data_IF_892804999957
#
_entry.id   IF_892804999957
#
_cell.length_a   1.000
_cell.length_b   1.000
_cell.length_c   1.000
_cell.angle_alpha   90.00
_cell.angle_beta   90.00
_cell.angle_gamma   90.00
#
_symmetry.space_group_name_H-M   'P 1'
#
loop_
_entity.id
_entity.type
_entity.pdbx_description
1 polymer ?
#
# COMPACT_ATOMS: atom_id res chain seq x y z
N UNK A 1 20.83 6.30 6.78
CA UNK A 1 19.84 5.59 7.91
C UNK A 1 19.47 4.18 7.47
N UNK A 2 19.39 3.11 8.78
CA UNK A 2 18.75 1.98 8.20
C UNK A 2 17.24 2.33 8.40
N UNK A 3 16.72 1.95 7.28
CA UNK A 3 15.02 1.88 6.95
C UNK A 3 14.80 0.50 7.85
N UNK A 4 13.45 1.46 8.49
CA UNK A 4 12.74 0.67 9.20
C UNK A 4 11.54 0.47 9.07
N UNK A 5 10.92 -0.99 8.79
CA UNK A 5 9.26 -1.03 8.15
C UNK A 5 8.82 -1.19 9.52
N UNK A 6 7.55 -0.70 9.06
CA UNK A 6 6.50 -0.28 10.51
C UNK A 6 5.52 -1.77 10.37
N UNK A 7 4.77 -1.89 8.90
CA UNK A 7 3.61 -2.29 8.59
C UNK A 7 3.86 -2.78 7.49
N UNK A 8 3.72 -4.38 6.59
CA UNK A 8 3.37 -4.68 5.56
C UNK A 8 2.16 -5.09 4.96
N UNK A 9 1.67 -4.94 4.37
CA UNK A 9 0.35 -4.91 3.60
C UNK A 9 -0.03 -5.52 2.71
N UNK A 10 -0.36 -6.80 2.64
CA UNK A 10 -0.36 -8.00 1.45
C UNK A 10 -1.94 -7.98 1.37
N UNK A 11 -2.33 -8.24 0.01
CA UNK A 11 -3.43 -8.44 -0.52
C UNK A 11 -2.96 -8.81 -2.05
N UNK A 12 -4.51 -9.31 -2.17
CA UNK A 12 -5.00 -10.42 -3.71
C UNK A 12 -5.67 -10.09 -4.85
N UNK A 13 -5.48 -9.11 -6.02
CA UNK A 13 -6.61 -9.59 -7.15
C UNK A 13 -6.73 -10.55 -8.09
N UNK A 14 -7.61 -10.84 -8.72
CA UNK A 14 -7.64 -11.64 -9.79
C UNK A 14 -8.65 -10.81 -11.17
N UNK A 15 -7.87 -11.20 -12.47
CA UNK A 15 -8.47 -11.10 -12.90
C UNK A 15 -9.15 -12.25 -14.07
N UNK A 16 -10.41 -11.70 -13.89
CA UNK A 16 -11.35 -13.39 -14.28
C UNK A 16 -11.96 -13.69 -15.27
N UNK A 17 -12.09 -12.75 -16.51
CA UNK A 17 -11.91 -12.59 -17.83
C UNK A 17 -10.93 -13.13 -19.11
N UNK A 18 -9.76 -13.06 -18.57
CA UNK A 18 -8.51 -13.14 -19.09
C UNK A 18 -8.15 -11.80 -19.33
N UNK A 19 -6.76 -11.92 -19.10
CA UNK A 19 -5.65 -10.30 -19.27
C UNK A 19 -4.66 -10.64 -20.57
N UNK A 20 -5.13 -11.32 -21.46
CA UNK A 20 -3.96 -11.15 -22.74
C UNK A 20 -2.46 -10.74 -22.31
N UNK A 21 -2.13 -11.35 -21.26
CA UNK A 21 -0.52 -10.69 -21.08
C UNK A 21 -0.56 -9.36 -20.07
N UNK A 22 -1.41 -8.67 -19.90
CA UNK A 22 -1.35 -7.57 -19.18
C UNK A 22 -2.12 -7.64 -17.97
N UNK A 23 -1.48 -8.01 -16.99
CA UNK A 23 -1.81 -8.28 -15.62
C UNK A 23 -2.05 -6.93 -14.88
N UNK A 24 -2.40 -5.35 -15.32
CA UNK A 24 -2.86 -4.59 -14.66
C UNK A 24 -4.42 -3.96 -13.50
N UNK A 25 -5.13 -5.00 -14.10
CA UNK A 25 -6.36 -5.14 -13.56
C UNK A 25 -5.76 -5.88 -11.84
N UNK A 26 -5.58 -6.65 -12.81
CA UNK A 26 -4.82 -7.81 -11.54
C UNK A 26 -4.42 -7.19 -10.39
N UNK A 27 -3.39 -6.80 -10.53
CA UNK A 27 -2.60 -5.96 -9.57
C UNK A 27 -3.05 -4.11 -9.32
N UNK A 28 -3.74 -3.67 -9.65
CA UNK A 28 -5.11 -2.55 -9.32
C UNK A 28 -5.40 -3.57 -8.05
N UNK A 29 -6.32 -4.26 -8.43
CA UNK A 29 -7.04 -4.95 -7.47
C UNK A 29 -6.43 -5.58 -6.48
N UNK A 30 -5.07 -6.11 -6.71
CA UNK A 30 -3.89 -6.79 -4.72
C UNK A 30 -3.64 -5.36 -4.28
N UNK A 31 -3.24 -4.21 -4.86
CA UNK A 31 -3.23 -3.45 -3.67
C UNK A 31 -3.92 -2.86 -3.37
N UNK A 32 -5.55 -2.52 -4.20
CA UNK A 32 -6.83 -1.96 -3.30
C UNK A 32 -7.32 -2.76 -2.12
N UNK A 33 -7.35 -3.98 -2.31
CA UNK A 33 -7.54 -5.43 -1.60
C UNK A 33 -6.40 -5.25 -0.11
N UNK A 34 -5.41 -4.98 -0.51
CA UNK A 34 -4.46 -4.69 0.62
C UNK A 34 -4.64 -3.62 1.27
N UNK A 35 -5.17 -2.14 1.03
CA UNK A 35 -5.20 -1.16 1.97
C UNK A 35 -6.70 -1.11 2.40
N UNK A 36 -7.87 -1.71 1.86
CA UNK A 36 -8.77 -1.20 1.79
C UNK A 36 -9.85 -1.47 2.95
N UNK A 37 -8.71 -2.36 4.55
CA UNK A 37 -9.41 -2.64 5.13
C UNK A 37 -9.09 -2.28 6.39
N UNK A 38 -7.74 -1.32 6.55
CA UNK A 38 -6.84 -1.21 7.72
C UNK A 38 -6.83 0.55 7.14
N UNK A 39 -7.08 0.71 8.95
CA UNK A 39 -6.56 1.98 8.58
C UNK A 39 -5.20 2.73 9.83
N UNK A 40 -4.10 3.57 9.17
CA UNK A 40 -3.02 3.65 10.10
C UNK A 40 -3.11 5.07 9.97
N UNK A 41 -3.93 5.73 10.46
CA UNK A 41 -3.59 7.28 10.73
C UNK A 41 -2.99 7.65 11.76
N UNK A 42 -3.04 6.63 13.20
CA UNK A 42 -1.96 7.18 13.91
C UNK A 42 -0.32 6.82 13.44
N UNK A 43 0.08 5.91 13.08
CA UNK A 43 1.51 5.75 12.49
C UNK A 43 1.85 7.23 11.92
N UNK A 44 1.25 7.98 11.34
CA UNK A 44 1.71 9.42 10.52
C UNK A 44 2.21 10.25 12.50
N UNK A 45 1.52 10.57 13.21
CA UNK A 45 1.33 10.62 14.18
C UNK A 45 2.81 10.22 14.73
N UNK A 46 2.96 8.94 15.71
CA UNK A 46 3.75 8.34 15.89
C UNK A 46 5.11 8.46 14.85
N UNK A 47 5.22 8.66 13.52
CA UNK A 47 6.14 8.75 12.68
C UNK A 47 6.66 10.41 12.65
N UNK A 48 5.72 11.61 13.43
CA UNK A 48 5.73 12.96 13.33
C UNK A 48 5.89 13.74 12.31
N UNK A 49 5.09 13.14 11.24
CA UNK A 49 4.24 13.23 9.77
C UNK A 49 3.37 14.51 10.14
N UNK A 50 3.03 15.28 9.86
CA UNK A 50 1.81 16.23 9.45
C UNK A 50 0.41 16.10 8.29
N UNK A 51 0.99 15.87 7.26
CA UNK A 51 0.27 15.26 6.25
C UNK A 51 0.61 14.26 5.83
N UNK A 52 -0.49 13.52 5.65
CA UNK A 52 0.08 12.04 4.33
C UNK A 52 0.40 12.02 3.46
N UNK A 53 0.93 13.03 2.93
CA UNK A 53 1.85 13.02 1.62
C UNK A 53 3.22 13.20 1.98
N UNK A 54 3.26 12.95 3.31
CA UNK A 54 4.62 13.31 4.33
C UNK A 54 5.19 12.11 4.30
N UNK A 55 4.23 10.66 4.30
CA UNK A 55 4.82 9.35 3.93
C UNK A 55 5.83 9.01 2.64
N UNK A 56 5.36 9.78 1.98
CA UNK A 56 6.67 9.84 0.79
C UNK A 56 8.22 10.38 0.90
N UNK A 57 8.12 11.17 1.52
CA UNK A 57 9.65 11.35 2.24
C UNK A 57 10.14 10.51 3.46
N UNK A 58 9.29 9.43 3.98
CA UNK A 58 10.12 8.69 4.50
C UNK A 58 10.32 7.37 2.99
N UNK A 59 11.80 7.53 2.93
CA UNK A 59 12.51 6.59 1.58
C UNK A 59 12.17 5.51 2.13
N UNK A 60 11.37 4.45 1.62
CA UNK A 60 11.46 2.75 1.78
C UNK A 60 12.33 2.39 0.48
#
# INVERSE_FOLDING_TARGET
MKKQRFVLQLGMGVDQHGHKNDCTNAAIKAIKNSISNNCLTGLSEICGLKEPKDLSRMKV
#
